data_IF_322540013458
#
_entry.id   IF_322540013458
#
_cell.length_a   1.000
_cell.length_b   1.000
_cell.length_c   1.000
_cell.angle_alpha   90.00
_cell.angle_beta   90.00
_cell.angle_gamma   90.00
#
_symmetry.space_group_name_H-M   'P 1'
#
loop_
_entity.id
_entity.type
_entity.pdbx_description
1 polymer ?
#
# COMPACT_ATOMS: atom_id res chain seq x y z
N UNK A 1 23.61 21.02 -12.45
CA UNK A 1 23.38 19.49 -12.98
C UNK A 1 21.71 19.46 -12.01
N UNK A 2 21.11 18.96 -12.64
CA UNK A 2 19.55 18.95 -12.05
C UNK A 2 19.31 17.43 -12.25
N UNK A 3 17.96 17.22 -11.37
CA UNK A 3 17.79 15.34 -11.74
C UNK A 3 16.64 15.05 -11.16
N UNK A 4 15.93 14.43 -10.85
CA UNK A 4 14.53 14.12 -10.56
C UNK A 4 14.61 12.98 -9.23
N UNK A 5 13.98 13.00 -8.59
CA UNK A 5 13.71 11.74 -7.60
C UNK A 5 12.69 11.22 -7.35
N UNK A 6 12.12 10.20 -7.84
CA UNK A 6 10.96 9.55 -7.80
C UNK A 6 10.61 8.27 -7.18
N UNK A 7 9.93 8.17 -6.38
CA UNK A 7 9.44 6.54 -5.53
C UNK A 7 8.05 6.06 -5.67
N UNK A 8 8.29 5.06 -5.47
CA UNK A 8 6.76 4.40 -4.73
C UNK A 8 5.31 4.75 -5.57
N UNK A 9 5.76 4.26 -7.61
CA UNK A 9 4.88 4.48 -7.85
C UNK A 9 4.05 3.77 -7.71
N UNK A 10 3.87 2.17 -7.79
CA UNK A 10 3.19 1.36 -7.29
C UNK A 10 2.34 0.96 -8.96
N UNK A 11 2.40 0.81 -10.10
CA UNK A 11 1.97 1.11 -10.90
C UNK A 11 1.33 -0.20 -11.03
N UNK A 12 -0.06 -0.24 -11.04
CA UNK A 12 -1.23 -1.53 -11.44
C UNK A 12 -1.95 -1.55 -10.40
N UNK A 13 -1.49 -0.47 -8.92
CA UNK A 13 -2.28 -0.74 -7.12
C UNK A 13 -3.56 -0.71 -7.57
N UNK A 14 -4.52 -0.10 -7.59
CA UNK A 14 -5.01 -0.27 -7.91
C UNK A 14 -6.67 -1.09 -8.51
N UNK A 15 -7.41 -1.35 -7.48
CA UNK A 15 -8.46 -2.08 -8.32
C UNK A 15 -9.89 -1.71 -9.26
N UNK A 16 -10.06 -0.85 -9.03
CA UNK A 16 -10.50 0.09 -10.02
C UNK A 16 -9.87 0.42 -11.14
N UNK A 17 -11.01 0.38 -12.07
CA UNK A 17 -10.11 0.62 -13.53
C UNK A 17 -9.71 2.43 -13.58
N UNK A 18 -10.71 3.09 -13.26
CA UNK A 18 -10.30 4.54 -13.47
C UNK A 18 -9.55 5.07 -12.28
N UNK A 19 -9.02 4.46 -11.05
CA UNK A 19 -7.89 4.45 -10.51
C UNK A 19 -6.62 4.40 -10.48
N UNK A 20 -6.87 2.94 -11.06
CA UNK A 20 -5.62 2.40 -12.10
C UNK A 20 -4.90 3.32 -12.96
N UNK A 21 -5.99 3.76 -14.28
CA UNK A 21 -5.38 4.21 -15.19
C UNK A 21 -5.02 5.50 -14.28
N UNK A 22 -5.34 6.39 -13.35
CA UNK A 22 -4.80 7.58 -12.86
C UNK A 22 -3.74 7.58 -12.14
N UNK A 23 -3.28 6.53 -11.86
CA UNK A 23 -2.09 5.93 -11.17
C UNK A 23 -1.17 6.17 -12.31
N UNK A 24 -1.17 5.14 -13.46
CA UNK A 24 -0.41 5.12 -14.91
C UNK A 24 -0.17 6.95 -15.02
N UNK A 25 -1.07 7.77 -15.48
CA UNK A 25 -1.43 8.56 -15.90
C UNK A 25 -0.66 9.83 -15.01
N UNK A 26 -0.87 9.77 -13.67
CA UNK A 26 0.41 10.07 -13.00
C UNK A 26 1.55 10.00 -12.86
N UNK A 27 1.77 8.77 -12.75
CA UNK A 27 3.61 8.10 -13.26
C UNK A 27 3.94 9.18 -15.19
N UNK A 28 2.70 9.21 -15.89
CA UNK A 28 3.45 9.75 -17.35
C UNK A 28 3.37 11.11 -16.78
N UNK A 29 2.52 11.69 -16.37
CA UNK A 29 2.73 13.40 -15.88
C UNK A 29 4.03 13.36 -15.47
N UNK A 30 4.89 12.85 -14.16
CA UNK A 30 5.88 13.10 -13.36
C UNK A 30 6.66 13.17 -14.58
N UNK A 31 6.81 12.04 -15.63
CA UNK A 31 7.83 11.68 -16.79
C UNK A 31 7.97 13.46 -17.47
N UNK A 32 6.45 13.37 -18.34
CA UNK A 32 6.27 14.74 -18.69
C UNK A 32 6.95 15.95 -17.86
N UNK A 33 6.54 16.46 -16.43
CA UNK A 33 7.11 17.25 -15.67
C UNK A 33 8.98 16.83 -16.02
N UNK A 34 9.43 15.95 -16.19
CA UNK A 34 11.15 15.72 -15.83
C UNK A 34 11.68 16.02 -17.49
N UNK A 35 10.82 15.57 -18.09
CA UNK A 35 11.25 15.90 -19.69
C UNK A 35 11.06 17.70 -19.94
N UNK A 36 10.29 18.42 -19.24
CA UNK A 36 10.73 19.47 -20.12
C UNK A 36 10.75 20.53 -19.15
N UNK A 37 11.38 20.15 -17.69
CA UNK A 37 12.39 20.71 -16.86
C UNK A 37 13.98 20.18 -17.06
N UNK A 38 13.81 19.37 -18.41
CA UNK A 38 14.71 18.99 -18.87
C UNK A 38 16.31 18.61 -17.96
N UNK A 39 15.83 17.53 -17.31
CA UNK A 39 16.37 16.77 -15.91
C UNK A 39 17.68 16.17 -16.74
N UNK A 40 18.62 15.95 -16.01
CA UNK A 40 20.06 15.31 -16.70
C UNK A 40 19.58 13.74 -16.63
N UNK A 41 18.96 13.29 -15.24
CA UNK A 41 18.57 11.99 -15.04
C UNK A 41 17.38 12.14 -13.96
N UNK A 42 17.07 10.53 -13.59
CA UNK A 42 15.92 10.60 -13.01
C UNK A 42 16.69 9.13 -12.24
N UNK A 43 16.01 9.31 -10.63
CA UNK A 43 16.40 8.17 -9.64
C UNK A 43 15.68 8.05 -9.18
N UNK A 44 14.43 6.33 -9.39
CA UNK A 44 13.70 5.47 -9.17
C UNK A 44 13.98 4.86 -8.10
N UNK A 45 13.76 5.24 -6.72
CA UNK A 45 14.07 4.61 -5.36
C UNK A 45 13.32 3.73 -4.98
N UNK A 46 13.12 2.46 -5.94
CA UNK A 46 12.02 1.62 -5.70
C UNK A 46 10.65 1.69 -5.81
N UNK A 47 9.58 0.81 -5.53
CA UNK A 47 8.31 0.08 -5.86
C UNK A 47 7.68 0.81 -7.07
N UNK A 48 8.40 0.59 -8.48
CA UNK A 48 8.14 0.67 -9.73
C UNK A 48 6.96 0.42 -9.81
N UNK A 49 6.85 -1.18 -9.52
CA UNK A 49 5.43 -1.74 -9.71
C UNK A 49 4.70 -2.07 -8.05
N UNK A 50 3.35 -2.66 -8.25
CA UNK A 50 3.02 -2.87 -7.27
C UNK A 50 2.93 -4.34 -7.00
N UNK A 51 3.70 -4.94 -7.87
CA UNK A 51 3.71 -6.53 -7.33
C UNK A 51 5.06 -7.03 -8.52
N UNK A 52 5.50 -7.87 -8.11
CA UNK A 52 6.69 -8.67 -8.58
C UNK A 52 6.18 -8.87 -9.98
N UNK A 53 5.19 -9.32 -10.74
CA UNK A 53 4.49 -9.46 -11.83
C UNK A 53 3.49 -8.70 -11.94
N UNK A 54 3.69 -7.54 -13.09
CA UNK A 54 2.33 -6.27 -12.89
C UNK A 54 1.82 -6.97 -14.43
N UNK A 55 0.54 -6.62 -14.62
CA UNK A 55 -0.10 -6.61 -15.87
C UNK A 55 0.31 -6.42 -16.45
N UNK A 56 0.74 -7.11 -17.91
CA UNK A 56 1.09 -6.99 -19.31
C UNK A 56 0.95 -5.50 -20.16
N UNK A 57 -0.62 -4.96 -19.48
CA UNK A 57 -0.58 -3.03 -19.82
C UNK A 57 -0.02 -2.53 -19.16
N UNK A 58 0.33 -2.80 -17.72
CA UNK A 58 0.68 -1.71 -16.79
C UNK A 58 2.63 -1.85 -17.45
N UNK A 59 2.85 -2.72 -18.01
CA UNK A 59 4.38 -3.05 -18.65
C UNK A 59 4.63 -2.09 -19.58
N UNK A 60 3.61 -2.67 -20.68
CA UNK A 60 3.57 -1.48 -22.03
C UNK A 60 3.65 0.02 -21.98
N UNK A 61 2.91 0.41 -21.07
CA UNK A 61 2.13 2.18 -20.34
C UNK A 61 4.13 1.91 -19.96
N UNK A 62 4.40 1.02 -18.75
CA UNK A 62 5.08 1.55 -18.53
C UNK A 62 6.56 1.85 -19.21
N UNK A 63 6.89 1.11 -19.86
CA UNK A 63 8.02 0.74 -21.29
C UNK A 63 7.34 1.62 -22.22
N UNK A 64 6.78 2.55 -22.64
CA UNK A 64 6.38 3.36 -23.36
C UNK A 64 7.03 4.46 -22.57
N UNK A 65 6.47 5.07 -21.37
CA UNK A 65 6.94 6.41 -20.86
C UNK A 65 8.73 6.25 -20.77
N UNK A 66 9.71 5.01 -20.05
CA UNK A 66 10.58 4.49 -20.22
C UNK A 66 11.41 5.08 -21.59
N UNK A 67 10.56 4.57 -22.70
CA UNK A 67 10.87 5.33 -24.11
C UNK A 67 11.02 6.37 -24.32
N UNK A 68 10.03 7.07 -24.02
CA UNK A 68 10.45 8.92 -23.84
C UNK A 68 11.42 9.12 -23.13
N UNK A 69 11.59 8.63 -22.48
CA UNK A 69 13.26 9.34 -21.55
C UNK A 69 14.29 8.98 -21.98
N UNK A 70 14.47 7.69 -22.90
CA UNK A 70 15.63 7.72 -23.55
C UNK A 70 15.47 8.40 -24.95
N UNK A 71 14.42 8.81 -25.43
CA UNK A 71 14.34 9.40 -27.04
C UNK A 71 14.91 10.74 -26.08
N UNK A 72 14.45 11.24 -25.42
CA UNK A 72 14.72 12.78 -24.52
C UNK A 72 15.91 12.81 -24.11
N UNK A 73 16.94 11.45 -24.19
CA UNK A 73 18.33 11.29 -23.87
C UNK A 73 18.57 11.73 -22.27
N UNK A 74 17.78 11.39 -21.63
CA UNK A 74 17.54 11.45 -19.71
C UNK A 74 17.76 9.62 -19.37
N UNK A 75 19.06 9.80 -18.85
CA UNK A 75 19.26 8.50 -18.08
C UNK A 75 18.14 8.23 -16.71
N UNK A 76 18.04 7.00 -16.41
CA UNK A 76 17.28 6.66 -15.51
C UNK A 76 18.04 5.24 -14.30
N UNK A 77 17.69 5.52 -13.19
CA UNK A 77 18.89 4.93 -12.34
C UNK A 77 18.16 4.58 -11.46
N UNK A 78 18.29 3.28 -11.05
CA UNK A 78 16.97 2.27 -10.46
C UNK A 78 17.58 1.27 -9.45
N UNK A 79 16.70 1.43 -8.56
CA UNK A 79 16.53 0.41 -7.26
C UNK A 79 15.47 -0.50 -7.32
N UNK A 80 15.23 -1.84 -7.17
CA UNK A 80 14.05 -2.12 -6.41
C UNK A 80 13.53 -2.18 -4.91
N UNK A 81 12.62 -1.85 -5.24
CA UNK A 81 11.61 -1.67 -4.15
C UNK A 81 11.22 -3.18 -3.34
N UNK A 82 10.23 -2.93 -2.17
CA UNK A 82 9.50 -4.55 -1.69
C UNK A 82 8.55 -5.48 -2.45
N UNK A 83 7.57 -4.70 -3.20
CA UNK A 83 6.56 -4.92 -4.35
C UNK A 83 7.00 -5.42 -5.48
N UNK A 84 8.59 -4.81 -5.66
CA UNK A 84 9.45 -4.95 -7.61
C UNK A 84 9.90 -6.84 -7.22
N UNK A 85 10.31 -7.30 -5.95
CA UNK A 85 10.84 -8.11 -5.47
C UNK A 85 10.43 -9.28 -5.93
N UNK A 86 10.92 -10.63 -6.64
CA UNK A 86 10.18 -11.91 -6.55
C UNK A 86 11.46 -13.08 -5.78
N UNK A 87 10.94 -13.82 -5.18
CA UNK A 87 11.24 -14.65 -4.84
C UNK A 87 12.57 -15.85 -5.28
N UNK A 88 12.16 -15.42 -6.62
CA UNK A 88 13.57 -15.69 -7.50
C UNK A 88 14.63 -14.90 -7.71
N UNK A 89 14.68 -13.72 -7.18
CA UNK A 89 15.51 -12.57 -7.33
C UNK A 89 15.53 -12.18 -8.93
N UNK A 90 14.43 -12.17 -9.76
CA UNK A 90 14.17 -12.14 -10.98
C UNK A 90 13.16 -10.65 -10.98
N UNK A 91 13.26 -9.62 -11.30
CA UNK A 91 12.21 -8.47 -11.74
C UNK A 91 11.97 -8.09 -13.09
N UNK A 92 11.03 -7.34 -13.07
CA UNK A 92 10.55 -6.69 -14.64
C UNK A 92 11.68 -5.54 -15.04
N UNK A 93 12.27 -5.13 -13.69
CA UNK A 93 13.01 -4.61 -13.68
C UNK A 93 14.65 -4.60 -14.37
N UNK A 94 14.78 -6.07 -14.78
CA UNK A 94 15.85 -6.46 -15.53
C UNK A 94 15.05 -6.55 -16.48
N UNK A 95 14.31 -6.64 -17.19
CA UNK A 95 13.75 -6.59 -18.33
C UNK A 95 13.80 -4.98 -18.79
N UNK A 96 13.58 -4.00 -18.24
CA UNK A 96 13.98 -2.50 -18.37
C UNK A 96 15.37 -2.05 -18.53
N UNK A 97 16.12 -2.81 -18.01
CA UNK A 97 17.83 -3.26 -17.83
C UNK A 97 18.05 -3.27 -19.15
N UNK A 98 17.88 -4.61 -19.49
CA UNK A 98 18.38 -4.88 -20.85
C UNK A 98 17.77 -4.67 -22.02
N UNK A 99 16.98 -3.84 -21.75
CA UNK A 99 16.07 -3.05 -23.52
C UNK A 99 17.00 -1.66 -23.18
N UNK A 100 18.18 -1.47 -22.03
CA UNK A 100 18.56 -0.38 -22.01
C UNK A 100 17.60 1.02 -21.85
N UNK A 101 16.75 0.63 -21.15
CA UNK A 101 15.39 2.00 -20.57
C UNK A 101 16.20 2.38 -19.23
N UNK A 102 17.06 1.28 -18.63
CA UNK A 102 17.74 2.13 -17.05
C UNK A 102 18.69 1.32 -17.08
N UNK A 103 19.67 1.87 -15.47
CA UNK A 103 20.71 1.02 -15.15
C UNK A 103 20.26 0.58 -13.47
N UNK A 104 20.32 -0.28 -13.65
CA UNK A 104 19.98 -0.86 -11.77
C UNK A 104 21.34 -0.69 -10.93
N UNK A 105 21.50 0.20 -10.18
CA UNK A 105 22.23 -0.19 -8.94
C UNK A 105 23.28 -1.23 -8.76
N UNK A 106 24.15 -1.80 -8.72
CA UNK A 106 24.94 -2.83 -8.11
C UNK A 106 25.54 -2.98 -7.04
N UNK A 107 25.73 -4.01 -6.38
CA UNK A 107 26.45 -4.02 -5.02
C UNK A 107 26.57 -5.54 -4.91
N UNK A 108 28.05 -5.78 -4.09
CA UNK A 108 28.02 -7.18 -3.49
C UNK A 108 27.77 -7.70 -2.40
N UNK A 109 26.90 -8.61 -2.06
CA UNK A 109 26.88 -8.66 -1.01
C UNK A 109 27.40 -10.20 -0.28
N UNK A 110 27.88 -10.11 1.17
CA UNK A 110 28.01 -11.25 1.59
C UNK A 110 28.12 -11.37 2.59
N UNK A 111 27.70 -12.96 3.85
CA UNK A 111 27.67 -12.40 4.97
C UNK A 111 28.18 -11.33 5.94
N UNK A 112 29.61 -11.39 5.97
CA UNK A 112 29.75 -10.12 6.91
C UNK A 112 30.05 -8.58 6.16
N UNK A 113 29.55 -8.46 4.57
CA UNK A 113 29.34 -7.00 3.97
C UNK A 113 28.79 -6.76 2.70
N UNK A 114 28.09 -5.56 3.16
CA UNK A 114 27.68 -5.25 1.45
C UNK A 114 28.45 -4.16 0.74
N UNK A 115 29.01 -4.53 -0.22
CA UNK A 115 29.93 -3.29 -1.30
C UNK A 115 28.53 -2.50 -2.21
N UNK A 116 28.46 -1.37 -2.24
CA UNK A 116 27.75 -0.57 -3.32
C UNK A 116 29.13 -0.46 -4.09
N UNK A 117 28.66 -0.38 -5.69
CA UNK A 117 28.90 -0.09 -6.71
C UNK A 117 28.39 0.87 -7.08
N UNK A 118 29.52 2.15 -7.95
CA UNK A 118 28.63 3.44 -8.57
C UNK A 118 28.52 3.21 -9.84
N UNK A 119 27.26 3.60 -10.00
CA UNK A 119 27.15 4.27 -11.58
C UNK A 119 27.26 5.76 -11.50
N UNK A 120 28.02 5.83 -12.45
CA UNK A 120 29.04 6.94 -12.89
C UNK A 120 27.96 8.19 -13.78
N UNK A 121 27.64 9.47 -13.60
CA UNK A 121 26.84 10.70 -14.26
C UNK A 121 27.90 11.73 -14.21
N UNK A 122 28.92 11.64 -14.91
CA UNK A 122 29.64 12.51 -15.21
C UNK A 122 30.40 12.73 -13.53
N UNK A 123 30.71 13.91 -12.79
CA UNK A 123 30.74 13.69 -11.47
C UNK A 123 30.27 13.10 -10.62
N UNK A 124 29.02 12.96 -10.60
CA UNK A 124 28.38 12.18 -9.96
C UNK A 124 28.21 10.71 -9.71
N UNK A 125 28.53 10.29 -8.37
CA UNK A 125 28.59 9.13 -8.00
C UNK A 125 27.25 8.25 -7.28
N UNK A 126 26.39 7.43 -8.10
CA UNK A 126 24.92 6.78 -7.69
C UNK A 126 25.34 5.62 -7.07
N UNK A 127 25.04 5.75 -6.01
CA UNK A 127 25.07 4.23 -5.15
C UNK A 127 23.68 3.95 -4.67
N UNK A 128 23.33 2.60 -4.79
CA UNK A 128 21.97 2.38 -4.15
C UNK A 128 21.91 0.44 -3.38
N UNK A 129 21.47 0.46 -3.07
CA UNK A 129 20.87 -0.80 -2.08
C UNK A 129 19.03 -1.11 -2.54
N UNK A 130 18.52 -2.07 -2.65
CA UNK A 130 17.39 -2.47 -2.89
C UNK A 130 16.54 -2.23 -1.43
N UNK A 131 15.29 -2.46 -1.69
CA UNK A 131 14.33 -3.18 -0.45
C UNK A 131 14.09 -4.38 -0.69
N UNK A 132 13.72 -5.19 0.76
CA UNK A 132 13.35 -6.47 0.64
C UNK A 132 12.11 -6.68 1.47
N UNK A 133 11.57 -7.57 1.14
CA UNK A 133 9.99 -8.17 1.63
C UNK A 133 10.36 -8.10 3.34
N UNK A 134 9.27 -7.08 3.69
CA UNK A 134 9.15 -7.15 5.91
C UNK A 134 10.23 -6.33 6.28
N UNK A 135 11.24 -6.27 5.75
CA UNK A 135 12.11 -4.97 6.61
C UNK A 135 13.29 -6.09 6.47
N UNK A 136 13.77 -7.39 5.77
CA UNK A 136 14.42 -8.34 5.41
C UNK A 136 16.00 -7.71 4.88
N UNK A 137 15.70 -6.05 4.49
CA UNK A 137 17.11 -5.39 4.02
C UNK A 137 17.92 -4.79 5.30
N UNK A 138 17.17 -4.66 5.91
CA UNK A 138 17.57 -3.98 7.51
C UNK A 138 19.04 -4.92 8.12
N UNK A 139 19.38 -5.93 8.33
CA UNK A 139 20.49 -6.53 8.66
C UNK A 139 21.45 -6.11 7.50
N UNK A 140 21.09 -6.06 6.61
CA UNK A 140 22.00 -6.18 5.21
C UNK A 140 22.66 -4.75 5.18
N UNK A 141 21.98 -3.80 5.51
CA UNK A 141 22.01 -2.35 5.23
C UNK A 141 22.62 -2.01 6.74
N UNK A 142 23.10 -2.54 7.43
CA UNK A 142 23.52 -2.49 8.50
C UNK A 142 25.45 -2.37 8.64
N UNK A 143 25.55 -3.27 7.32
CA UNK A 143 27.03 -4.00 6.56
C UNK A 143 27.31 -3.31 5.23
N UNK A 144 26.30 -1.86 5.13
CA UNK A 144 27.17 -1.39 3.70
C UNK A 144 28.35 -0.38 3.93
N UNK A 145 29.20 -0.49 2.55
CA UNK A 145 30.40 -0.15 2.44
C UNK A 145 30.36 0.45 1.24
N UNK A 146 31.00 1.87 0.93
CA UNK A 146 31.40 2.28 0.09
C UNK A 146 32.96 2.15 -0.21
N UNK A 147 33.52 1.97 -1.12
CA UNK A 147 35.26 1.52 -1.27
C UNK A 147 35.67 2.56 -1.63
N UNK A 148 34.96 3.53 -2.50
CA UNK A 148 35.69 4.99 -3.10
C UNK A 148 36.07 5.68 -2.27
N UNK A 149 36.86 6.36 -1.92
CA UNK A 149 37.05 7.61 -1.17
C UNK A 149 35.81 9.16 -1.40
N UNK A 150 35.40 9.63 -0.42
CA UNK A 150 34.97 10.49 -0.40
C UNK A 150 35.29 11.77 -0.96
N UNK A 151 35.94 11.76 -1.92
CA UNK A 151 36.60 13.44 -2.29
C UNK A 151 35.97 14.04 -3.88
N UNK A 152 35.69 14.62 -3.48
CA UNK A 152 35.50 16.10 -4.63
C UNK A 152 33.72 15.76 -5.65
N UNK A 153 33.78 14.19 -5.38
CA UNK A 153 32.57 13.92 -6.39
C UNK A 153 30.88 14.47 -5.74
N UNK A 154 29.97 14.48 -6.21
CA UNK A 154 28.87 14.39 -5.72
C UNK A 154 28.34 13.10 -5.34
N UNK A 155 27.82 12.51 -4.31
CA UNK A 155 27.40 11.34 -3.74
C UNK A 155 25.99 11.18 -3.42
N UNK A 156 25.14 10.58 -4.25
CA UNK A 156 24.14 10.06 -4.28
C UNK A 156 24.02 8.74 -3.36
N UNK A 157 23.09 8.46 -2.93
CA UNK A 157 22.62 7.07 -1.66
C UNK A 157 21.41 6.83 -2.11
N UNK A 158 20.80 6.08 -2.66
CA UNK A 158 19.29 5.13 -3.17
C UNK A 158 19.61 4.37 -2.03
N UNK A 159 18.13 4.55 -1.70
CA UNK A 159 17.61 3.52 -0.28
C UNK A 159 16.06 2.67 -0.20
N UNK A 160 15.46 1.78 -0.53
CA UNK A 160 13.97 1.82 -0.15
C UNK A 160 14.32 0.99 1.24
N UNK A 161 13.84 1.64 2.23
CA UNK A 161 13.98 1.10 3.86
C UNK A 161 13.54 2.30 4.56
N UNK A 162 13.10 1.74 5.33
CA UNK A 162 12.24 2.94 6.90
C UNK A 162 13.87 3.61 7.83
N UNK A 163 13.62 4.36 8.01
CA UNK A 163 14.94 5.16 8.40
C UNK A 163 13.85 5.54 9.99
N UNK A 164 14.87 5.38 11.16
CA UNK A 164 14.68 5.84 12.59
C UNK A 164 14.14 6.99 12.71
N UNK A 165 14.50 8.38 12.04
CA UNK A 165 14.11 9.43 12.32
C UNK A 165 12.97 9.65 12.10
N UNK A 166 12.50 8.84 10.91
CA UNK A 166 10.86 9.00 10.69
C UNK A 166 9.98 8.55 11.51
N UNK A 167 10.52 6.65 12.17
CA UNK A 167 9.19 6.10 13.04
C UNK A 167 9.53 6.35 14.10
N UNK A 168 10.43 7.06 14.57
CA UNK A 168 10.74 7.53 16.56
C UNK A 168 10.55 6.05 16.85
N UNK A 169 9.72 6.43 18.06
CA UNK A 169 9.91 5.09 19.38
C UNK A 169 8.63 4.10 18.29
N UNK A 170 7.66 4.17 17.58
CA UNK A 170 7.18 3.13 16.49
C UNK A 170 7.77 2.12 16.54
N UNK A 171 7.24 0.47 17.29
CA UNK A 171 7.78 -0.41 17.18
C UNK A 171 7.71 -1.27 15.72
N UNK A 172 8.35 -0.54 14.60
CA UNK A 172 9.06 -0.88 13.44
C UNK A 172 10.31 -0.83 13.06
N UNK A 173 11.00 -1.91 12.71
CA UNK A 173 12.47 -2.29 11.49
C UNK A 173 12.53 -1.01 11.61
N UNK A 174 13.78 -0.11 11.69
CA UNK A 174 14.23 1.06 10.82
C UNK A 174 16.04 1.07 10.93
N UNK A 175 16.05 2.23 10.32
CA UNK A 175 17.85 2.19 10.46
C UNK A 175 18.47 3.70 10.95
N UNK A 176 18.49 3.66 11.60
CA UNK A 176 19.21 4.92 11.68
C UNK A 176 20.18 5.92 11.06
N UNK A 177 19.98 7.33 10.37
CA UNK A 177 20.85 7.39 9.28
C UNK A 177 21.92 7.74 9.21
N UNK A 178 22.69 7.88 10.40
CA UNK A 178 24.48 8.00 11.12
C UNK A 178 24.72 6.49 10.52
N UNK A 179 23.76 5.32 10.42
CA UNK A 179 24.63 4.09 10.34
C UNK A 179 24.81 3.81 8.38
N UNK A 180 24.55 4.48 8.01
CA UNK A 180 24.79 4.37 6.10
C UNK A 180 26.12 5.30 5.87
N UNK A 181 26.75 5.02 4.93
CA UNK A 181 28.07 5.43 4.03
C UNK A 181 27.60 7.44 4.38
N UNK A 182 28.22 7.80 4.10
CA UNK A 182 28.33 9.23 4.01
C UNK A 182 27.79 9.98 2.38
N UNK A 183 27.13 10.43 2.40
CA UNK A 183 26.36 10.89 1.21
C UNK A 183 26.24 12.21 1.05
N UNK A 184 26.00 13.36 -0.23
CA UNK A 184 25.57 14.42 -0.12
C UNK A 184 23.86 14.76 -0.35
N UNK A 185 23.21 13.34 -0.80
CA UNK A 185 22.12 13.72 -1.18
C UNK A 185 21.50 11.50 -1.03
N UNK A 186 20.60 11.75 0.14
CA UNK A 186 20.11 10.23 0.74
C UNK A 186 18.65 10.53 -0.42
N UNK A 187 18.75 9.75 -1.34
CA UNK A 187 17.25 9.56 -1.55
C UNK A 187 16.47 8.21 -1.60
N UNK A 188 15.32 8.51 -0.73
CA UNK A 188 14.58 7.14 -0.03
C UNK A 188 13.20 7.15 -0.64
N UNK A 189 12.88 5.31 -0.62
CA UNK A 189 11.64 5.10 -0.59
C UNK A 189 11.06 4.43 -0.13
N UNK A 190 9.81 4.12 0.28
CA UNK A 190 9.19 2.86 0.84
C UNK A 190 8.00 3.10 1.70
N UNK A 191 8.27 4.30 2.24
CA UNK A 191 7.51 5.22 3.17
C UNK A 191 6.84 5.92 2.35
N UNK A 192 5.18 5.88 2.43
CA UNK A 192 4.70 6.95 1.43
C UNK A 192 4.12 8.48 2.07
N UNK A 193 5.28 9.09 2.32
CA UNK A 193 5.07 10.13 3.03
C UNK A 193 5.76 11.54 2.32
N UNK A 194 5.00 12.74 3.08
CA UNK A 194 5.56 13.78 2.35
C UNK A 194 6.74 14.12 3.66
N UNK A 195 8.00 13.38 3.10
CA UNK A 195 9.44 13.93 4.21
C UNK A 195 10.66 14.88 3.61
N UNK A 196 10.60 16.04 4.04
CA UNK A 196 12.03 16.55 2.94
C UNK A 196 12.51 17.10 4.44
N UNK A 197 13.64 16.51 4.79
CA UNK A 197 14.30 17.33 5.89
C UNK A 197 16.04 17.32 5.77
N UNK A 198 16.77 18.31 6.45
CA UNK A 198 17.72 18.37 6.46
C UNK A 198 18.61 17.76 7.72
N UNK A 199 19.65 16.98 7.47
CA UNK A 199 19.89 15.72 9.03
C UNK A 199 21.65 16.07 8.26
N UNK A 200 22.33 16.34 9.64
CA UNK A 200 24.04 16.64 8.95
C UNK A 200 24.43 17.61 8.19
N UNK A 201 23.23 18.54 8.06
CA UNK A 201 23.84 19.58 6.80
C UNK A 201 23.60 18.40 5.48
N UNK A 202 22.85 17.58 5.43
CA UNK A 202 22.41 16.62 4.23
C UNK A 202 21.05 15.98 3.98
N UNK A 203 20.72 16.79 2.58
CA UNK A 203 19.40 16.47 2.68
C UNK A 203 18.57 14.52 2.46
N UNK A 204 17.91 14.57 2.90
CA UNK A 204 17.18 13.37 3.29
C UNK A 204 15.46 13.28 3.05
N UNK A 205 15.22 12.68 1.75
CA UNK A 205 14.03 12.63 1.26
C UNK A 205 13.32 11.64 0.45
N UNK A 206 12.47 11.19 0.98
CA UNK A 206 11.09 10.48 0.58
C UNK A 206 10.58 10.58 -0.86
N UNK A 207 10.95 9.77 -2.00
CA UNK A 207 10.17 11.27 -3.38
C UNK A 207 9.25 10.70 -4.02
N UNK A 208 8.16 10.16 -3.02
CA UNK A 208 7.28 9.84 -3.80
C UNK A 208 5.86 9.96 -2.54
N UNK A 209 5.10 9.10 -2.87
CA UNK A 209 4.19 8.67 -4.05
C UNK A 209 3.90 9.26 -5.09
N UNK A 210 3.89 8.40 -6.62
CA UNK A 210 3.90 9.35 -7.69
C UNK A 210 2.20 9.21 -7.91
N UNK A 211 0.99 8.65 -7.39
CA UNK A 211 -0.10 9.09 -7.21
C UNK A 211 -0.28 7.57 -5.24
N UNK A 212 -0.97 8.25 -5.13
CA UNK A 212 -1.84 7.53 -3.73
C UNK A 212 -2.11 6.36 -3.65
N UNK A 213 -1.97 5.25 -3.00
CA UNK A 213 -2.28 4.23 -3.48
C UNK A 213 -3.45 2.99 -2.73
N UNK A 214 -3.86 3.89 -1.80
CA UNK A 214 -5.20 3.86 -0.83
C UNK A 214 -6.00 4.88 -0.23
N UNK A 215 -7.33 4.34 -0.08
CA UNK A 215 -7.80 5.55 0.44
C UNK A 215 -7.36 6.10 1.60
N UNK A 216 -6.43 5.55 2.56
CA UNK A 216 -5.69 6.44 3.74
C UNK A 216 -4.72 7.56 2.88
N UNK A 217 -4.04 6.80 2.51
CA UNK A 217 -2.82 7.63 1.22
C UNK A 217 -3.57 9.11 0.72
N UNK A 218 -4.85 8.61 -0.05
CA UNK A 218 -5.76 9.91 -0.49
C UNK A 218 -5.92 10.48 0.34
N UNK A 219 -6.27 10.15 1.20
CA UNK A 219 -6.66 11.27 2.98
C UNK A 219 -6.01 12.00 3.20
N UNK A 220 -5.03 11.37 3.52
CA UNK A 220 -3.58 12.29 3.73
C UNK A 220 -2.60 13.32 3.15
N UNK A 221 -2.50 12.41 2.04
CA UNK A 221 -1.34 13.41 1.00
C UNK A 221 -2.14 14.20 -0.16
N UNK A 222 -3.43 13.49 -0.28
CA UNK A 222 -4.29 14.48 -1.55
C UNK A 222 -3.97 14.17 -2.87
N UNK A 223 -2.64 14.24 -2.93
CA UNK A 223 -1.65 14.26 -4.49
C UNK A 223 -0.63 13.71 -4.49
N UNK A 224 -0.60 12.99 -5.98
CA UNK A 224 1.29 12.38 -5.63
C UNK A 224 2.12 13.41 -5.39
N UNK A 225 3.32 13.23 -5.71
CA UNK A 225 4.56 14.14 -5.96
C UNK A 225 5.55 13.17 -5.97
N UNK A 226 6.66 13.86 -6.72
CA UNK A 226 8.15 14.10 -6.59
C UNK A 226 9.28 15.03 -6.90
N UNK A 227 10.26 14.74 -6.11
CA UNK A 227 11.35 16.35 -6.34
C UNK A 227 12.19 16.25 -7.37
N UNK A 228 12.70 17.67 -7.31
CA UNK A 228 13.60 18.01 -8.39
C UNK A 228 14.60 18.70 -7.92
N UNK A 229 15.58 18.09 -7.73
CA UNK A 229 17.49 18.75 -7.41
C UNK A 229 18.17 19.37 -8.18
N UNK A 230 18.51 20.55 -8.30
CA UNK A 230 19.18 21.35 -9.03
C UNK A 230 20.35 21.37 -7.88
N UNK A 231 21.69 20.91 -8.30
CA UNK A 231 23.04 21.04 -7.72
C UNK A 231 23.83 22.17 -8.31
N UNK A 232 24.27 23.73 -7.70
CA UNK A 232 25.12 24.03 -8.65
C UNK A 232 25.66 24.82 -7.07
N UNK A 233 26.98 24.81 -6.82
CA UNK A 233 27.35 25.10 -5.48
C UNK A 233 26.77 25.27 -4.31
N UNK A 234 25.28 24.81 -4.53
CA UNK A 234 24.52 24.96 -3.44
C UNK A 234 23.16 23.73 -3.88
N UNK A 235 22.66 23.25 -2.91
CA UNK A 235 21.15 22.23 -3.20
C UNK A 235 19.75 22.46 -2.88
N UNK A 236 19.10 23.12 -4.29
CA UNK A 236 17.96 23.41 -4.34
C UNK A 236 17.16 22.07 -4.46
N UNK A 237 16.27 22.08 -3.50
CA UNK A 237 15.07 21.31 -3.67
C UNK A 237 13.85 21.85 -3.92
N UNK A 238 12.79 21.07 -5.12
CA UNK A 238 11.46 21.47 -5.47
C UNK A 238 10.92 20.43 -5.78
N UNK A 239 9.86 20.42 -4.75
CA UNK A 239 8.51 19.39 -4.72
C UNK A 239 7.66 19.80 -6.11
N UNK A 240 7.64 18.77 -6.32
CA UNK A 240 6.43 18.78 -7.91
C UNK A 240 5.25 18.00 -7.56
N UNK A 241 4.16 18.70 -7.03
CA UNK A 241 2.64 17.86 -6.78
C UNK A 241 2.23 17.66 -8.23
N UNK A 242 1.49 16.31 -8.38
CA UNK A 242 0.63 15.56 -9.65
C UNK A 242 -0.85 16.07 -9.01
N UNK A 243 -1.10 17.05 -9.80
CA UNK A 243 -2.38 17.69 -9.24
C UNK A 243 -3.80 17.18 -10.45
N UNK A 244 -3.82 15.56 -10.76
CA UNK A 244 -5.11 15.50 -12.05
C UNK A 244 -6.04 15.41 -11.39
N UNK A 245 -6.00 14.72 -10.62
CA UNK A 245 -8.05 14.93 -9.53
C UNK A 245 -8.42 15.13 -8.49
N UNK A 246 -8.94 15.83 -8.20
CA UNK A 246 -8.92 16.39 -6.82
C UNK A 246 -9.93 15.65 -5.51
N UNK A 247 -8.87 14.73 -4.65
CA UNK A 247 -10.07 14.07 -3.64
C UNK A 247 -10.81 14.87 -2.83
N UNK A 248 -12.03 14.31 -2.31
CA UNK A 248 -12.95 15.08 -1.82
C UNK A 248 -13.50 14.34 -0.59
N UNK A 249 -13.01 14.48 0.67
CA UNK A 249 -12.98 13.91 1.68
C UNK A 249 -14.46 14.37 2.80
N UNK A 250 -14.92 13.42 2.75
CA UNK A 250 -16.61 13.65 3.20
C UNK A 250 -16.35 12.71 4.68
N UNK A 251 -16.61 13.29 6.12
CA UNK A 251 -16.29 12.37 7.64
C UNK A 251 -17.67 12.31 7.98
N UNK A 252 -18.46 11.62 8.31
CA UNK A 252 -19.67 11.76 8.43
C UNK A 252 -19.49 10.13 10.15
N UNK A 253 -20.70 10.55 11.10
CA UNK A 253 -20.77 10.30 11.91
C UNK A 253 -22.17 9.64 12.20
N UNK A 254 -22.31 7.91 12.02
CA UNK A 254 -23.86 7.52 11.69
C UNK A 254 -24.07 6.45 13.09
N UNK A 255 -25.13 7.13 14.02
CA UNK A 255 -26.09 6.36 14.85
C UNK A 255 -27.02 4.81 14.32
N UNK A 256 -27.29 5.31 13.64
CA UNK A 256 -28.24 4.45 12.78
C UNK A 256 -28.46 4.13 11.48
N UNK A 257 -28.09 2.91 11.34
CA UNK A 257 -27.87 2.60 9.58
C UNK A 257 -29.13 2.49 8.65
N UNK A 258 -30.23 2.95 9.40
CA UNK A 258 -31.59 2.66 8.55
C UNK A 258 -31.94 4.06 8.04
N UNK A 259 -31.38 5.31 8.48
CA UNK A 259 -31.26 6.60 8.01
C UNK A 259 -29.93 7.43 7.61
N UNK A 260 -28.76 6.00 7.48
CA UNK A 260 -27.60 6.42 7.43
C UNK A 260 -27.32 6.94 5.46
N UNK A 261 -27.99 6.21 4.92
CA UNK A 261 -28.04 6.26 3.13
C UNK A 261 -28.44 7.58 2.91
N UNK A 262 -30.07 8.29 3.94
CA UNK A 262 -30.42 9.54 3.62
C UNK A 262 -29.48 10.50 4.03
N UNK A 263 -28.99 10.66 5.13
CA UNK A 263 -27.87 10.96 5.95
C UNK A 263 -26.77 11.41 4.57
N UNK A 264 -26.32 10.24 5.05
CA UNK A 264 -24.80 10.73 3.32
C UNK A 264 -25.04 10.89 2.10
N UNK A 265 -26.50 11.10 1.54
CA UNK A 265 -26.68 11.83 0.44
C UNK A 265 -27.34 13.32 0.31
N UNK A 266 -27.51 13.43 1.76
CA UNK A 266 -27.86 15.06 1.86
C UNK A 266 -26.21 15.53 2.27
N UNK A 267 -25.26 15.17 2.77
CA UNK A 267 -24.07 15.42 2.86
C UNK A 267 -23.60 15.61 1.76
N UNK A 268 -23.76 14.97 1.03
CA UNK A 268 -22.70 15.02 -0.71
C UNK A 268 -23.61 15.84 -1.41
N UNK A 269 -24.83 16.57 -1.06
CA UNK A 269 -25.31 17.45 -1.70
C UNK A 269 -24.45 18.76 -1.57
N UNK A 270 -23.41 18.61 -0.56
CA UNK A 270 -23.30 20.25 -0.07
C UNK A 270 -21.86 20.65 -1.05
N UNK A 271 -21.34 19.09 -1.69
CA UNK A 271 -20.09 19.03 -2.38
C UNK A 271 -20.20 19.05 -3.84
N UNK A 272 -19.50 19.56 -4.53
CA UNK A 272 -19.22 19.59 -5.70
C UNK A 272 -18.26 18.52 -6.31
N UNK A 273 -18.97 17.64 -6.46
CA UNK A 273 -18.27 16.31 -6.79
C UNK A 273 -17.71 15.97 -8.46
N UNK A 274 -17.97 16.92 -9.40
CA UNK A 274 -17.93 16.23 -10.25
C UNK A 274 -16.32 16.54 -11.08
N UNK A 275 -15.52 15.39 -11.38
CA UNK A 275 -14.62 15.18 -11.88
C UNK A 275 -13.89 15.13 -10.41
N UNK A 276 -14.13 14.61 -9.88
CA UNK A 276 -13.55 14.73 -8.22
C UNK A 276 -13.74 13.20 -7.76
N UNK A 277 -12.56 12.69 -6.86
CA UNK A 277 -12.47 11.05 -6.40
C UNK A 277 -13.22 11.68 -4.62
N UNK A 278 -14.46 11.12 -4.65
CA UNK A 278 -14.70 11.24 -3.67
C UNK A 278 -14.87 9.84 -2.42
N UNK A 279 -14.39 10.70 -1.39
CA UNK A 279 -13.77 9.87 -0.38
C UNK A 279 -14.79 9.75 0.98
N UNK A 280 -15.68 8.96 1.36
CA UNK A 280 -16.50 8.67 2.27
C UNK A 280 -16.25 8.09 3.41
N UNK A 281 -15.74 8.61 4.60
CA UNK A 281 -15.14 7.81 5.75
C UNK A 281 -16.33 8.08 6.79
N UNK A 282 -17.08 6.88 7.26
CA UNK A 282 -17.86 6.78 8.48
C UNK A 282 -17.34 6.13 8.97
N UNK A 283 -17.89 6.47 10.54
CA UNK A 283 -17.80 6.46 11.52
C UNK A 283 -18.99 6.25 12.38
N UNK A 284 -18.61 5.97 13.73
CA UNK A 284 -19.70 5.57 14.94
C UNK A 284 -19.97 4.63 15.32
N UNK A 285 -20.91 4.60 16.31
CA UNK A 285 -21.73 3.54 17.11
C UNK A 285 -23.24 2.99 16.43
N UNK A 286 -23.47 2.30 15.86
CA UNK A 286 -24.81 1.73 15.38
C UNK A 286 -25.70 1.31 16.25
N UNK A 287 -26.54 2.43 16.85
CA UNK A 287 -27.54 1.85 17.65
C UNK A 287 -28.73 1.37 16.85
N UNK A 288 -28.77 0.97 15.88
CA UNK A 288 -30.19 0.66 15.15
C UNK A 288 -29.55 0.53 14.12
N UNK A 289 -29.82 -1.18 13.50
CA UNK A 289 -29.56 -1.74 12.09
C UNK A 289 -28.33 -1.81 12.37
N UNK A 290 -27.88 -2.64 11.16
CA UNK A 290 -26.46 -3.01 10.50
C UNK A 290 -25.63 -2.19 9.41
N UNK A 291 -24.39 -2.59 9.18
CA UNK A 291 -23.98 -1.43 8.03
C UNK A 291 -24.43 -1.92 6.69
N UNK A 292 -24.82 -3.29 6.77
CA UNK A 292 -25.31 -3.81 5.13
C UNK A 292 -26.50 -2.91 5.15
N UNK A 293 -27.40 -1.81 6.34
CA UNK A 293 -28.43 -1.81 5.68
C UNK A 293 -28.31 -0.23 5.12
N UNK A 294 -27.10 0.22 5.45
CA UNK A 294 -26.90 1.15 4.45
C UNK A 294 -26.32 1.22 3.04
N UNK A 295 -27.37 1.76 2.14
CA UNK A 295 -27.29 1.37 0.56
C UNK A 295 -26.38 2.11 -0.23
N UNK A 296 -24.80 1.84 -0.01
CA UNK A 296 -23.58 1.84 -0.57
C UNK A 296 -24.02 1.82 -1.75
N UNK A 297 -24.55 1.03 -2.90
CA UNK A 297 -24.73 0.99 -4.12
C UNK A 297 -25.67 2.34 -4.74
N UNK A 298 -26.70 2.53 -3.81
CA UNK A 298 -27.63 3.91 -4.13
C UNK A 298 -26.34 5.14 -3.77
N UNK A 299 -25.90 5.29 -3.18
CA UNK A 299 -25.03 6.26 -2.82
C UNK A 299 -23.52 6.49 -4.27
N UNK A 300 -23.27 4.90 -4.43
CA UNK A 300 -22.06 5.70 -5.68
C UNK A 300 -23.20 6.06 -6.76
N UNK A 301 -24.07 5.49 -7.18
CA UNK A 301 -25.00 5.47 -8.48
C UNK A 301 -25.45 7.29 -8.42
N UNK A 302 -25.58 7.60 -7.06
CA UNK A 302 -25.38 9.08 -6.85
C UNK A 302 -24.65 9.82 -7.30
N UNK A 303 -23.41 9.34 -7.00
CA UNK A 303 -21.90 10.36 -7.22
C UNK A 303 -21.67 9.98 -8.58
N UNK A 304 -22.10 9.11 -9.02
CA UNK A 304 -21.88 8.80 -10.68
C UNK A 304 -22.47 9.88 -11.21
N UNK A 305 -23.80 9.98 -11.10
CA UNK A 305 -24.69 10.99 -11.85
C UNK A 305 -24.42 12.43 -11.62
N UNK A 306 -23.26 12.39 -10.52
CA UNK A 306 -23.24 14.12 -10.29
C UNK A 306 -22.20 14.10 -11.26
N UNK A 307 -21.60 13.32 -11.48
CA UNK A 307 -20.33 13.05 -12.49
C UNK A 307 -18.65 13.14 -11.82
N UNK A 308 -18.90 12.40 -10.67
CA UNK A 308 -17.96 11.96 -9.73
C UNK A 308 -16.77 11.20 -10.52
N UNK A 309 -15.91 10.94 -10.56
CA UNK A 309 -14.73 10.79 -11.42
C UNK A 309 -14.41 9.18 -10.48
N UNK A 310 -14.41 9.03 -9.77
CA UNK A 310 -14.12 8.00 -8.71
C UNK A 310 -14.94 7.80 -7.24
N UNK A 311 -15.46 6.80 -6.48
CA UNK A 311 -16.61 6.95 -5.37
C UNK A 311 -15.51 5.88 -4.13
N UNK A 312 -15.03 5.81 -3.47
CA UNK A 312 -14.77 5.20 -2.14
C UNK A 312 -14.97 5.25 -0.59
N UNK A 313 -15.49 4.28 -0.21
CA UNK A 313 -15.69 4.42 0.96
C UNK A 313 -15.11 3.84 2.25
N UNK A 314 -15.03 3.86 3.29
CA UNK A 314 -14.47 3.41 4.75
C UNK A 314 -15.06 3.47 5.85
N UNK A 315 -15.52 1.94 5.68
CA UNK A 315 -16.26 2.11 7.05
C UNK A 315 -15.65 1.34 8.51
N UNK A 316 -14.28 1.47 8.35
CA UNK A 316 -13.55 0.76 9.27
C UNK A 316 -14.11 1.23 10.70
N UNK A 317 -14.14 2.24 11.04
CA UNK A 317 -14.49 3.05 12.33
C UNK A 317 -15.94 3.05 12.34
N UNK A 318 -17.00 2.23 11.87
CA UNK A 318 -18.20 2.18 11.80
C UNK A 318 -18.51 0.62 12.81
N UNK A 319 -18.66 1.04 13.74
CA UNK A 319 -19.13 -0.09 15.31
C UNK A 319 -20.38 -0.50 15.08
N UNK A 320 -20.96 -1.88 15.51
CA UNK A 320 -22.04 -1.97 15.76
C UNK A 320 -22.10 -2.24 17.74
N UNK A 321 -23.16 -1.58 17.88
CA UNK A 321 -23.10 -1.58 19.71
C UNK A 321 -23.26 -2.90 19.88
N UNK A 322 -22.31 -3.77 20.58
CA UNK A 322 -22.23 -5.10 21.16
C UNK A 322 -23.65 -5.05 22.09
N UNK A 323 -24.36 -5.92 22.06
CA UNK A 323 -25.35 -5.94 22.80
C UNK A 323 -24.30 -7.02 24.21
N UNK A 324 -23.99 -6.10 25.14
CA UNK A 324 -23.68 -7.51 26.10
C UNK A 324 -24.66 -8.01 26.61
N UNK A 325 -24.60 -9.23 25.95
CA UNK A 325 -25.57 -10.32 26.75
C UNK A 325 -25.37 -10.44 27.90
N UNK A 326 -25.76 -10.11 28.56
CA UNK A 326 -26.31 -9.93 29.87
C UNK A 326 -27.03 -10.92 30.45
N UNK A 327 -26.15 -12.03 30.88
CA UNK A 327 -26.75 -13.84 30.99
C UNK A 327 -26.10 -13.78 32.38
N UNK A 328 -27.86 -13.73 33.02
CA UNK A 328 -27.84 -14.21 34.21
C UNK A 328 -28.20 -15.28 34.89
N UNK A 329 -26.60 -15.81 34.48
CA UNK A 329 -26.63 -17.19 35.02
C UNK A 329 -26.87 -17.86 36.38
N UNK A 330 -28.12 -18.33 36.91
CA UNK A 330 -28.30 -19.01 38.17
C UNK A 330 -27.51 -19.90 38.12
N UNK A 331 -26.52 -20.29 39.44
CA UNK A 331 -25.91 -21.01 39.60
C UNK A 331 -25.70 -22.69 38.93
N UNK A 332 -27.01 -22.96 38.99
CA UNK A 332 -27.51 -24.75 38.43
C UNK A 332 -27.26 -24.79 36.94
N UNK A 333 -26.81 -23.90 36.08
CA UNK A 333 -27.25 -23.46 34.86
C UNK A 333 -25.92 -23.64 34.45
N UNK A 334 -24.75 -23.75 34.64
CA UNK A 334 -23.25 -24.15 33.89
C UNK A 334 -23.20 -24.80 33.28
N UNK A 335 -23.87 -26.23 33.39
CA UNK A 335 -23.84 -27.68 32.08
C UNK A 335 -24.80 -27.30 31.03
N UNK A 336 -25.16 -26.42 30.83
CA UNK A 336 -26.36 -25.81 29.60
C UNK A 336 -26.08 -24.24 29.02
N UNK A 337 -25.00 -23.81 29.67
CA UNK A 337 -24.25 -22.34 28.96
C UNK A 337 -24.77 -22.64 27.30
N UNK A 338 -23.92 -23.75 26.73
CA UNK A 338 -23.82 -23.27 25.34
C UNK A 338 -25.81 -23.43 24.89
N UNK A 339 -26.50 -24.22 25.55
CA UNK A 339 -27.53 -24.13 24.65
C UNK A 339 -28.12 -22.96 25.22
N UNK A 340 -28.28 -22.79 26.29
CA UNK A 340 -28.81 -20.88 26.55
C UNK A 340 -28.42 -20.19 25.72
N UNK A 341 -27.53 -20.01 25.58
CA UNK A 341 -26.65 -18.91 24.72
C UNK A 341 -27.24 -19.07 23.35
N UNK A 342 -27.56 -19.98 23.14
CA UNK A 342 -27.61 -20.21 21.27
C UNK A 342 -29.40 -19.89 21.42
N UNK A 343 -29.86 -20.70 22.05
CA UNK A 343 -31.49 -20.13 22.00
C UNK A 343 -31.78 -18.77 22.30
N UNK A 344 -31.06 -17.80 22.73
CA UNK A 344 -30.79 -16.58 23.50
C UNK A 344 -30.60 -15.99 21.67
N UNK A 345 -29.42 -16.31 21.31
CA UNK A 345 -29.32 -15.80 19.82
C UNK A 345 -30.27 -16.45 18.73
N UNK A 346 -30.82 -17.32 18.45
CA UNK A 346 -31.74 -17.72 17.93
C UNK A 346 -32.78 -16.88 17.86
N UNK A 347 -33.72 -16.79 19.34
CA UNK A 347 -34.58 -15.63 19.31
C UNK A 347 -34.24 -14.04 18.70
N UNK A 348 -33.37 -13.85 18.83
CA UNK A 348 -32.62 -12.34 18.47
C UNK A 348 -31.95 -11.83 17.15
N UNK A 349 -31.96 -12.99 16.56
CA UNK A 349 -31.56 -13.29 15.10
C UNK A 349 -32.38 -14.35 14.43
N UNK A 350 -33.92 -14.77 14.38
CA UNK A 350 -34.47 -15.15 13.72
C UNK A 350 -33.89 -15.56 11.81
N UNK A 351 -33.51 -16.87 11.80
CA UNK A 351 -33.23 -17.41 10.83
C UNK A 351 -33.27 -19.10 10.60
N UNK A 352 -33.67 -19.33 9.32
CA UNK A 352 -34.21 -20.78 8.58
C UNK A 352 -32.76 -21.38 9.19
N UNK A 353 -31.63 -20.70 9.18
CA UNK A 353 -30.26 -22.01 9.45
C UNK A 353 -29.99 -22.09 10.80
N UNK A 354 -31.09 -21.81 11.80
CA UNK A 354 -30.86 -21.80 13.43
C UNK A 354 -30.89 -23.15 13.89
N UNK A 355 -32.49 -23.60 12.79
CA UNK A 355 -32.72 -25.22 12.96
C UNK A 355 -31.66 -26.05 12.97
N UNK A 356 -30.16 -25.60 11.99
CA UNK A 356 -28.97 -26.35 11.68
C UNK A 356 -27.63 -26.27 12.86
N UNK A 357 -27.84 -25.59 14.11
CA UNK A 357 -26.82 -24.89 14.93
C UNK A 357 -26.65 -25.94 16.03
N UNK A 358 -27.20 -26.80 16.28
CA UNK A 358 -27.07 -27.57 17.26
C UNK A 358 -26.45 -29.32 16.47
N UNK A 359 -27.60 -29.40 15.41
CA UNK A 359 -26.88 -30.46 14.74
C UNK A 359 -25.42 -30.29 14.09
N UNK A 360 -25.00 -29.27 13.52
CA UNK A 360 -23.94 -28.30 13.02
C UNK A 360 -22.70 -29.01 14.23
N UNK A 361 -23.06 -28.39 15.25
CA UNK A 361 -22.02 -28.55 16.82
C UNK A 361 -22.17 -29.98 16.93
N UNK A 362 -23.08 -30.62 16.99
CA UNK A 362 -22.98 -32.29 17.28
C UNK A 362 -21.61 -33.17 15.79
N UNK A 363 -22.72 -32.53 15.06
CA UNK A 363 -21.39 -33.43 13.86
C UNK A 363 -20.04 -32.83 14.36
N UNK A 364 -19.70 -31.05 14.69
CA UNK A 364 -17.79 -31.05 14.61
C UNK A 364 -17.73 -31.51 16.12
N UNK A 365 -18.21 -31.84 17.11
CA UNK A 365 -17.96 -32.35 18.13
C UNK A 365 -16.91 -34.09 18.31
N UNK A 366 -17.18 -34.43 16.91
CA UNK A 366 -16.46 -35.70 16.26
C UNK A 366 -15.21 -35.54 16.35
N UNK A 367 -14.50 -36.59 17.39
CA UNK A 367 -13.01 -36.62 17.33
C UNK A 367 -12.27 -37.76 17.32
N UNK A 368 -10.90 -37.25 16.79
CA UNK A 368 -10.19 -37.67 15.91
C UNK A 368 -9.99 -39.25 16.79
N UNK A 369 -10.20 -40.53 15.88
CA UNK A 369 -9.96 -41.88 17.37
C UNK A 369 -8.19 -42.13 17.42
N UNK A 370 -7.59 -42.84 18.05
CA UNK A 370 -6.66 -43.00 18.40
C UNK A 370 -6.17 -44.14 17.19
N UNK A 371 -4.86 -43.98 16.48
CA UNK A 371 -4.28 -44.32 15.38
C UNK A 371 -5.24 -44.04 14.14
N UNK A 372 -6.64 -43.22 14.39
CA UNK A 372 -7.02 -43.01 12.85
C UNK A 372 -6.41 -42.01 12.07
N UNK A 373 -5.53 -41.97 10.68
CA UNK A 373 -5.49 -40.97 9.94
C UNK A 373 -6.17 -39.75 9.58
N UNK A 374 -5.70 -38.58 9.77
CA UNK A 374 -5.96 -37.21 9.17
C UNK A 374 -7.31 -37.51 8.23
N UNK A 375 -6.63 -38.05 7.27
CA UNK A 375 -7.61 -38.11 5.91
C UNK A 375 -8.84 -38.85 6.19
N UNK A 376 -8.41 -40.21 7.00
CA UNK A 376 -9.79 -40.32 7.73
C UNK A 376 -10.97 -39.73 8.15
N UNK A 377 -10.57 -39.17 9.22
CA UNK A 377 -10.85 -38.43 10.12
C UNK A 377 -11.76 -36.89 9.72
N UNK A 378 -11.03 -36.31 8.25
CA UNK A 378 -11.22 -35.11 7.62
C UNK A 378 -12.70 -36.25 7.15
N UNK A 379 -12.54 -37.06 6.10
CA UNK A 379 -13.73 -37.22 5.29
C UNK A 379 -14.95 -37.58 6.00
N UNK A 380 -14.83 -38.06 7.52
CA UNK A 380 -15.77 -38.70 8.34
C UNK A 380 -16.43 -37.52 8.22
N UNK A 381 -15.81 -36.33 9.66
CA UNK A 381 -15.98 -35.13 10.00
C UNK A 381 -17.04 -34.60 8.49
N UNK A 382 -16.36 -34.28 7.48
CA UNK A 382 -16.86 -33.77 6.24
C UNK A 382 -18.49 -34.17 5.88
N UNK A 383 -18.13 -35.73 6.20
CA UNK A 383 -19.44 -36.85 5.84
C UNK A 383 -20.25 -36.49 6.87
N UNK A 384 -20.31 -36.28 7.98
CA UNK A 384 -21.53 -35.76 9.03
C UNK A 384 -21.92 -34.11 8.73
N UNK A 385 -20.70 -33.55 8.16
CA UNK A 385 -21.46 -32.15 8.03
C UNK A 385 -22.15 -32.30 6.74
N UNK A 386 -21.75 -32.62 5.78
CA UNK A 386 -22.68 -32.77 4.20
C UNK A 386 -24.11 -33.39 4.89
N UNK A 387 -24.48 -34.33 5.92
CA UNK A 387 -25.85 -34.55 5.67
C UNK A 387 -26.48 -33.59 6.32
N UNK A 388 -25.72 -32.85 7.88
CA UNK A 388 -26.71 -31.49 8.60
C UNK A 388 -27.24 -30.42 7.28
N UNK A 389 -26.14 -30.21 6.48
CA UNK A 389 -26.05 -29.16 5.86
C UNK A 389 -27.35 -29.11 4.16
N UNK A 390 -26.66 -30.49 3.62
CA UNK A 390 -27.86 -31.11 2.95
C UNK A 390 -27.13 -30.88 1.67
N UNK A 391 -25.88 -30.68 1.75
CA UNK A 391 -24.93 -30.14 0.45
C UNK A 391 -23.71 -31.49 0.29
N UNK A 392 -23.61 -31.59 -0.69
CA UNK A 392 -21.82 -32.17 -1.08
C UNK A 392 -20.92 -31.21 -0.92
N UNK A 393 -20.19 -31.81 0.16
CA UNK A 393 -18.39 -31.12 0.38
C UNK A 393 -17.36 -31.89 0.06
N UNK A 394 -16.99 -31.52 -0.98
CA UNK A 394 -15.92 -32.32 -2.03
C UNK A 394 -14.52 -31.67 -1.05
#
# INVERSE_FOLDING_TARGET
>A
MKFAHIADSHLGAWRQPELQQLNLDSFSKAIEICIEEQVDFILFTGDLFDSAFPPIETLKETFAEFKKLKDAKIKSYVIAGSHDYSVSGKTFLDVLEKAGFCEIAQYEETEEQVILKPLKHESIYIYGYPGKKSGMEIPSLKKIKINEPYQNNFRILMLHTTITEVTGSLPIESIALNEFPEADYYALGHIHIDFEQEINNKPVIYGGPTFPNNFKELEELKFGSFYIIEVNGYTKITKKEIKLKEPVLIKLEIENALTGTQKILSELQKYDLKNKIILLRIHGNLKQGKTSDIKFQEIQDYTEKQGAYSFLKNTSKLEQEKQELQIELQQKEMEKIEEVLIKKYENENPSDFNQLIFPLMEALKTEKQEDEKSTVFESRLFSGLSKVLNVELN
#
